data_IF_537368634827
#
_entry.id   IF_537368634827
#
_cell.length_a   1.000
_cell.length_b   1.000
_cell.length_c   1.000
_cell.angle_alpha   90.00
_cell.angle_beta   90.00
_cell.angle_gamma   90.00
#
_symmetry.space_group_name_H-M   'P 1'
#
loop_
_entity.id
_entity.type
_entity.pdbx_description
1 polymer ?
#
# COMPACT_ATOMS: atom_id res chain seq x y z
N UNK A 1 13.48 -17.06 -5.88
CA UNK A 1 12.25 -17.13 -4.69
C UNK A 1 11.45 -16.14 -6.14
N UNK A 2 9.78 -17.14 -5.97
CA UNK A 2 8.92 -16.42 -6.26
C UNK A 2 7.80 -15.18 -5.45
N UNK A 3 8.18 -14.27 -5.33
CA UNK A 3 7.24 -13.56 -4.55
C UNK A 3 6.39 -12.65 -4.62
N UNK A 4 5.54 -12.69 -3.91
CA UNK A 4 3.82 -12.48 -4.33
C UNK A 4 3.22 -11.58 -3.37
N UNK A 5 2.37 -10.70 -3.51
CA UNK A 5 1.82 -9.93 -2.95
C UNK A 5 0.59 -10.71 -2.14
N UNK A 6 0.21 -11.74 -2.63
CA UNK A 6 -0.82 -12.68 -2.42
C UNK A 6 -0.29 -13.31 -0.74
N UNK A 7 0.96 -12.95 -0.28
CA UNK A 7 1.72 -13.74 0.79
C UNK A 7 2.27 -12.59 1.68
N UNK A 8 1.79 -11.72 1.77
CA UNK A 8 2.41 -10.38 2.55
C UNK A 8 1.59 -10.47 3.88
N UNK A 9 2.30 -10.43 4.62
CA UNK A 9 1.88 -10.40 6.16
C UNK A 9 0.52 -9.39 6.33
N UNK A 10 -0.51 -9.34 7.00
CA UNK A 10 -1.77 -9.10 6.87
C UNK A 10 -2.01 -7.20 8.20
N UNK A 11 -0.99 -7.59 8.95
CA UNK A 11 -1.19 -6.25 10.00
C UNK A 11 -2.61 -5.69 10.53
N UNK A 12 -2.54 -5.01 11.17
CA UNK A 12 -3.71 -3.99 11.53
C UNK A 12 -3.98 -3.12 11.41
N UNK A 13 -5.47 -2.81 11.08
CA UNK A 13 -6.10 -1.42 9.77
C UNK A 13 -5.46 0.12 10.66
N UNK A 14 -4.67 0.68 10.11
CA UNK A 14 -4.12 2.29 10.19
C UNK A 14 -4.76 3.01 10.07
N UNK A 15 -5.37 2.94 9.05
CA UNK A 15 -6.03 3.82 7.58
C UNK A 15 -6.72 3.83 6.90
N UNK A 16 -7.60 4.10 6.18
CA UNK A 16 -8.96 3.39 5.02
C UNK A 16 -8.92 5.07 4.58
N UNK A 17 -8.82 5.44 3.32
CA UNK A 17 -9.12 6.36 2.87
C UNK A 17 -9.94 6.48 1.22
N UNK A 18 -10.79 6.48 1.06
CA UNK A 18 -12.18 6.83 -0.09
C UNK A 18 -11.13 7.64 -1.20
N UNK A 19 -11.22 7.06 -2.30
CA UNK A 19 -10.94 7.24 -3.48
C UNK A 19 -12.19 9.10 -3.98
N UNK A 20 -11.48 9.61 -4.27
CA UNK A 20 -12.15 10.79 -4.91
C UNK A 20 -13.98 10.57 -5.39
N UNK A 21 -14.23 9.85 -6.00
CA UNK A 21 -15.46 9.67 -6.78
C UNK A 21 -16.01 8.16 -5.53
N UNK A 22 -15.62 7.86 -4.73
CA UNK A 22 -15.89 6.75 -4.14
C UNK A 22 -15.83 5.36 -4.81
N UNK A 23 -15.33 5.31 -5.93
CA UNK A 23 -15.47 4.07 -6.65
C UNK A 23 -14.17 3.03 -5.60
N UNK A 24 -13.29 3.67 -5.07
CA UNK A 24 -12.30 2.40 -4.10
C UNK A 24 -11.73 2.81 -2.79
N UNK A 25 -12.08 2.11 -2.17
CA UNK A 25 -10.99 2.23 -0.44
C UNK A 25 -9.89 1.19 -0.49
N UNK A 26 -8.74 2.34 -0.43
CA UNK A 26 -7.48 2.09 0.00
C UNK A 26 -7.49 1.99 1.65
N UNK A 27 -7.15 1.05 2.07
CA UNK A 27 -6.96 0.13 3.27
C UNK A 27 -5.78 -0.35 3.87
N UNK A 28 -5.01 0.44 4.28
CA UNK A 28 -3.03 0.44 4.95
C UNK A 28 -3.50 0.10 6.50
N UNK A 29 -2.70 -1.20 5.91
CA UNK A 29 -2.33 -2.54 7.37
C UNK A 29 -0.85 -2.35 7.59
N UNK A 30 -0.48 -2.43 8.63
CA UNK A 30 1.01 -2.36 9.43
C UNK A 30 0.99 -3.51 9.77
N UNK A 31 2.61 -4.00 9.90
CA UNK A 31 2.34 -5.57 10.36
C UNK A 31 3.77 -4.78 11.40
N UNK A 32 3.15 -4.60 12.82
CA UNK A 32 4.10 -3.80 13.64
C UNK A 32 5.60 -5.26 14.20
N UNK A 33 6.59 -4.68 14.34
CA UNK A 33 7.49 -5.60 15.27
C UNK A 33 8.39 -5.25 16.07
N UNK A 34 8.82 -6.14 17.15
CA UNK A 34 9.04 -5.74 18.46
C UNK A 34 10.71 -5.52 18.39
N UNK A 35 11.45 -6.54 17.48
CA UNK A 35 12.66 -6.75 17.09
C UNK A 35 13.08 -6.33 15.62
N UNK A 36 12.41 -5.66 14.60
CA UNK A 36 12.04 -5.45 13.58
C UNK A 36 11.89 -3.74 12.71
N UNK A 37 11.89 -3.04 12.10
CA UNK A 37 11.05 -2.19 11.71
C UNK A 37 9.88 -2.54 11.01
N UNK A 38 8.88 -1.59 11.20
CA UNK A 38 7.59 -2.04 10.71
C UNK A 38 7.25 -2.23 9.25
N UNK A 39 6.20 -2.73 8.82
CA UNK A 39 5.72 -3.01 7.26
C UNK A 39 4.81 -2.54 7.05
N UNK A 40 3.94 -1.82 5.86
CA UNK A 40 3.04 -1.22 5.42
C UNK A 40 2.22 -2.33 4.00
N UNK A 41 1.29 -2.50 4.21
CA UNK A 41 0.17 -2.77 3.02
C UNK A 41 -0.56 -2.13 2.58
N UNK A 42 -1.13 -1.72 1.62
CA UNK A 42 -1.98 -1.21 1.15
C UNK A 42 -3.14 -2.07 0.48
N UNK A 43 -4.07 -2.55 0.40
CA UNK A 43 -5.32 -3.20 0.41
C UNK A 43 -6.42 -2.29 -0.88
N UNK A 44 -6.44 -2.28 -2.05
CA UNK A 44 -7.35 -1.41 -2.71
C UNK A 44 -8.39 -2.44 -2.76
N UNK A 45 -9.99 -1.90 -2.16
CA UNK A 45 -11.60 -2.69 -2.64
C UNK A 45 -12.01 -1.69 -4.06
N UNK A 46 -12.43 -2.61 -4.34
CA UNK A 46 -13.45 -1.48 -5.51
C UNK A 46 -14.53 -1.57 -4.58
N UNK A 47 -15.63 -0.89 -4.53
CA UNK A 47 -16.67 -0.80 -3.72
C UNK A 47 -17.76 -1.19 -4.46
N UNK A 48 -17.86 -1.52 -5.89
CA UNK A 48 -19.10 -1.73 -6.74
C UNK A 48 -19.07 -3.36 -6.83
N UNK A 49 -17.75 -4.02 -6.65
CA UNK A 49 -17.33 -5.39 -6.98
C UNK A 49 -17.13 -6.09 -6.12
N UNK A 50 -16.51 -5.86 -5.04
CA UNK A 50 -15.83 -6.34 -3.49
C UNK A 50 -14.77 -6.69 -3.69
N UNK A 51 -14.32 -6.78 -5.55
CA UNK A 51 -12.94 -7.73 -5.26
C UNK A 51 -11.77 -6.73 -4.34
N UNK A 52 -11.15 -7.46 -3.88
CA UNK A 52 -9.89 -6.75 -2.98
C UNK A 52 -8.63 -7.30 -3.41
N UNK A 53 -7.62 -6.30 -3.45
CA UNK A 53 -6.33 -6.72 -4.05
C UNK A 53 -5.19 -5.82 -3.20
N UNK A 54 -4.18 -6.78 -3.29
CA UNK A 54 -3.13 -5.77 -2.40
C UNK A 54 -2.21 -5.01 -3.76
N UNK A 55 -2.09 -3.68 -3.18
CA UNK A 55 -1.29 -3.32 -4.31
C UNK A 55 0.31 -2.35 -3.85
N UNK A 56 0.35 -2.53 -2.52
CA UNK A 56 1.04 -1.96 -2.17
C UNK A 56 2.12 -2.57 -1.12
N UNK A 57 3.12 -2.80 -1.18
CA UNK A 57 4.01 -3.39 0.22
C UNK A 57 5.38 -2.72 0.29
N UNK A 58 5.60 -2.43 1.22
CA UNK A 58 7.13 -1.94 1.72
C UNK A 58 7.09 -1.73 3.19
N UNK A 59 8.57 -2.12 2.94
CA UNK A 59 9.38 -2.14 4.41
C UNK A 59 10.49 -1.10 4.45
N UNK A 60 11.31 -0.53 5.52
CA UNK A 60 10.74 -0.81 6.53
C UNK A 60 9.32 1.10 6.16
N UNK A 61 8.17 0.90 6.59
CA UNK A 61 7.06 1.72 7.03
C UNK A 61 6.03 1.56 7.77
N UNK A 62 6.36 2.55 8.61
CA UNK A 62 4.87 2.18 10.06
C UNK A 62 3.40 2.73 10.37
N UNK A 63 3.61 3.95 9.31
CA UNK A 63 2.22 4.52 9.01
C UNK A 63 2.14 5.11 7.83
N UNK A 64 2.43 4.89 6.46
CA UNK A 64 2.71 5.67 5.11
C UNK A 64 1.80 7.00 5.10
N UNK A 65 2.21 8.03 4.52
CA UNK A 65 1.08 9.14 3.85
C UNK A 65 0.45 8.41 2.59
N UNK A 66 -0.94 9.11 2.98
CA UNK A 66 -2.03 8.65 1.65
C UNK A 66 -2.62 9.77 1.26
N UNK A 67 -2.35 9.60 -0.25
CA UNK A 67 -3.08 10.68 -0.93
C UNK A 67 -3.86 10.33 -2.19
N UNK A 68 -5.27 10.62 -2.17
CA UNK A 68 -5.47 10.52 -3.82
C UNK A 68 -5.43 11.29 -4.92
N UNK A 69 -4.21 11.19 -5.60
CA UNK A 69 -4.36 12.22 -6.60
C UNK A 69 -5.04 12.67 -7.80
N UNK A 70 -5.92 11.79 -8.29
CA UNK A 70 -7.40 11.89 -8.38
C UNK A 70 -7.91 10.42 -8.26
N UNK A 71 -8.82 10.20 -8.99
CA UNK A 71 -9.93 9.11 -8.71
C UNK A 71 -8.99 7.43 -9.37
N UNK A 72 -8.23 7.62 -10.27
CA UNK A 72 -7.21 6.19 -10.24
C UNK A 72 -6.06 6.33 -10.45
N UNK A 73 -5.08 7.31 -9.37
CA UNK A 73 -4.00 7.57 -8.86
C UNK A 73 -4.21 7.72 -7.66
N UNK A 74 -3.13 7.21 -7.05
CA UNK A 74 -2.75 7.48 -5.42
C UNK A 74 -1.46 7.23 -5.35
N UNK A 75 -0.93 8.31 -4.43
CA UNK A 75 0.51 7.98 -3.81
C UNK A 75 0.09 7.45 -2.08
N UNK A 76 1.34 6.97 -1.71
CA UNK A 76 1.25 5.90 -0.70
C UNK A 76 2.88 5.96 -0.57
N UNK A 77 3.24 6.82 0.80
CA UNK A 77 4.78 7.61 0.57
C UNK A 77 5.58 7.92 -0.33
N UNK A 78 6.37 7.45 -0.87
CA UNK A 78 7.33 7.60 -2.11
C UNK A 78 6.67 7.09 -3.39
N UNK A 79 5.59 6.06 -3.15
CA UNK A 79 4.77 5.69 -4.70
C UNK A 79 3.82 6.35 -5.02
N UNK A 80 3.62 6.30 -5.87
CA UNK A 80 2.56 6.82 -7.10
C UNK A 80 2.16 5.69 -8.00
N UNK A 81 0.84 5.67 -7.36
CA UNK A 81 0.43 3.79 -8.49
C UNK A 81 -1.15 4.22 -9.21
N UNK A 82 -0.63 3.76 -10.63
CA UNK A 82 -1.65 4.02 -11.55
C UNK A 82 -2.88 2.93 -11.38
N UNK A 83 -4.09 2.57 -11.14
CA UNK A 83 -5.39 1.91 -11.00
C UNK A 83 -5.68 1.01 -12.34
N UNK A 84 -5.66 2.36 -13.50
CA UNK A 84 -5.93 1.58 -14.73
C UNK A 84 -4.90 1.03 -15.71
N UNK A 85 -3.64 1.02 -14.81
CA UNK A 85 -2.76 -0.04 -15.71
C UNK A 85 -2.14 -1.21 -14.61
N UNK A 86 -2.77 -1.16 -13.22
CA UNK A 86 -2.74 -2.23 -12.44
C UNK A 86 -1.83 -1.96 -11.84
N UNK A 87 -1.18 -0.93 -11.70
CA UNK A 87 0.09 -0.91 -10.89
C UNK A 87 0.48 -1.47 -9.46
N UNK A 88 1.19 -1.81 -9.42
CA UNK A 88 1.63 -2.28 -7.74
C UNK A 88 2.77 -2.09 -7.77
N UNK A 89 3.29 -1.90 -6.03
CA UNK A 89 4.42 -2.02 -5.51
C UNK A 89 4.98 -3.33 -4.49
N UNK A 90 5.68 -3.28 -4.68
CA UNK A 90 6.89 -4.75 -4.28
C UNK A 90 7.81 -4.41 -3.60
N UNK A 91 8.45 -3.65 -2.53
CA UNK A 91 9.91 -2.88 -2.31
C UNK A 91 11.05 -4.60 -2.32
N UNK A 92 10.63 -5.68 -2.47
CA UNK A 92 11.40 -6.26 -2.68
C UNK A 92 11.84 -6.65 -4.13
N UNK A 93 11.18 -6.07 -5.24
CA UNK A 93 11.23 -5.79 -6.66
C UNK A 93 12.24 -4.91 -6.95
N UNK A 94 12.40 -3.58 -5.95
CA UNK A 94 12.70 -2.23 -6.80
C UNK A 94 14.08 -2.09 -5.72
N UNK A 95 14.92 -2.46 -6.99
CA UNK A 95 16.54 -1.99 -6.83
C UNK A 95 16.93 -0.85 -6.12
N UNK A 96 16.08 0.20 -6.49
CA UNK A 96 16.24 1.47 -6.45
C UNK A 96 16.17 1.77 -4.63
N UNK A 97 15.01 0.88 -4.24
CA UNK A 97 14.99 0.65 -2.79
C UNK A 97 16.13 0.98 -1.75
N UNK A 98 15.59 2.21 -0.45
CA UNK A 98 16.18 2.65 0.67
C UNK A 98 15.36 1.94 1.60
N UNK A 99 16.62 1.44 2.49
CA UNK A 99 16.22 1.15 3.76
C UNK A 99 15.39 2.03 4.87
N UNK A 100 15.00 3.25 4.88
CA UNK A 100 14.27 4.67 4.85
C UNK A 100 12.76 4.53 5.03
N UNK A 101 12.19 4.78 6.21
CA UNK A 101 10.95 5.12 6.36
C UNK A 101 10.35 6.44 5.32
N UNK A 102 8.89 5.82 4.37
CA UNK A 102 8.90 6.90 3.04
C UNK A 102 8.23 8.07 3.93
N UNK A 103 7.63 9.54 3.64
CA UNK A 103 6.53 10.48 4.13
C UNK A 103 5.21 9.49 5.15
N UNK A 104 5.53 9.65 6.43
CA UNK A 104 4.52 8.88 7.08
C UNK A 104 2.88 9.98 7.60
N UNK A 105 1.95 9.37 7.51
CA UNK A 105 0.49 10.18 8.00
C UNK A 105 0.67 10.84 9.63
#
# INVERSE_FOLDING_TARGET
MLFSLKNVPKGNIVQSVESPDGSYTLNIFVSQNTLSSDAARGELVNEKTLVKKTIYWNYPDSSPAVKWINRNTVKIGNQTLHLDTDDTYDWRKDDHWIREEPPQA
#
